data_IF_170906697911
#
_entry.id   IF_170906697911
#
_cell.length_a   1.000
_cell.length_b   1.000
_cell.length_c   1.000
_cell.angle_alpha   90.00
_cell.angle_beta   90.00
_cell.angle_gamma   90.00
#
_symmetry.space_group_name_H-M   'P 1'
#
loop_
_entity.id
_entity.type
_entity.pdbx_description
1 polymer ?
#
# COMPACT_ATOMS: atom_id res chain seq x y z
N UNK A 1 0.43 -6.89 3.96
CA UNK A 1 1.38 -5.80 4.80
C UNK A 1 2.20 -4.81 3.85
N UNK A 2 3.22 -4.69 2.84
CA UNK A 2 4.01 -4.46 2.12
C UNK A 2 3.23 -3.16 1.71
N UNK A 3 1.95 -3.56 0.79
CA UNK A 3 1.05 -2.44 -0.04
C UNK A 3 0.00 -1.97 1.15
N UNK A 4 -0.78 -2.91 1.83
CA UNK A 4 -1.68 -2.07 2.64
C UNK A 4 -0.91 -0.88 3.31
N UNK A 5 0.37 -0.61 4.37
CA UNK A 5 0.78 0.45 4.77
C UNK A 5 1.49 0.87 3.57
N UNK A 6 1.27 1.10 2.68
CA UNK A 6 1.64 2.10 1.29
C UNK A 6 2.98 2.29 1.36
N UNK A 7 4.15 1.45 1.89
CA UNK A 7 5.43 1.63 1.85
C UNK A 7 5.83 1.54 0.50
N UNK A 8 6.43 2.53 -0.07
CA UNK A 8 7.52 3.22 -1.39
C UNK A 8 6.33 4.38 -2.36
N UNK A 9 5.28 4.44 -1.67
CA UNK A 9 4.09 5.12 -2.53
C UNK A 9 4.07 6.46 -2.10
N UNK A 10 4.91 6.89 -1.31
CA UNK A 10 5.89 8.54 -0.67
C UNK A 10 3.98 9.04 0.55
N UNK A 11 2.92 8.32 0.75
CA UNK A 11 1.62 8.68 1.33
C UNK A 11 1.87 8.69 2.65
N UNK A 12 2.76 7.66 3.79
CA UNK A 12 3.02 8.27 4.57
C UNK A 12 4.35 9.23 4.84
N UNK A 13 5.23 9.50 4.02
CA UNK A 13 6.00 10.92 4.21
C UNK A 13 4.42 12.15 4.45
N UNK A 14 3.66 12.07 3.92
CA UNK A 14 2.85 13.29 3.05
C UNK A 14 1.83 12.77 4.78
N UNK A 15 2.07 12.02 5.06
CA UNK A 15 0.88 12.34 6.91
C UNK A 15 2.01 12.44 7.80
N UNK A 16 2.99 12.00 7.44
CA UNK A 16 4.16 12.54 8.53
C UNK A 16 4.24 13.81 8.63
N UNK A 17 4.43 14.62 7.57
CA UNK A 17 4.38 15.92 7.28
C UNK A 17 2.99 16.61 7.86
N UNK A 18 2.00 16.16 8.18
CA UNK A 18 0.40 16.60 8.56
C UNK A 18 0.17 16.58 10.16
N UNK A 19 1.43 15.27 10.39
CA UNK A 19 1.54 15.05 12.01
C UNK A 19 1.26 16.30 13.08
N UNK A 20 0.77 16.36 13.66
CA UNK A 20 0.93 17.76 14.60
C UNK A 20 1.81 17.51 15.70
N UNK A 21 3.02 18.28 16.17
CA UNK A 21 3.89 18.47 16.84
C UNK A 21 4.09 17.70 18.19
N UNK A 22 2.84 17.36 18.82
CA UNK A 22 2.53 17.03 19.56
C UNK A 22 2.70 15.23 19.64
N UNK A 23 2.51 14.82 18.29
CA UNK A 23 2.35 13.57 18.01
C UNK A 23 3.61 12.64 18.40
N UNK A 24 3.27 11.61 19.21
CA UNK A 24 3.98 10.56 19.05
C UNK A 24 4.23 9.19 18.26
N UNK A 25 5.18 9.67 17.22
CA UNK A 25 5.49 9.44 15.89
C UNK A 25 6.13 7.99 15.80
N UNK A 26 6.72 7.90 17.12
CA UNK A 26 7.36 6.66 16.89
C UNK A 26 6.41 5.19 17.95
N UNK A 27 5.56 5.74 18.71
CA UNK A 27 4.29 5.14 19.06
C UNK A 27 3.30 4.58 17.61
N UNK A 28 2.79 5.81 16.85
CA UNK A 28 2.18 5.65 15.47
C UNK A 28 2.53 4.49 14.90
N UNK A 29 4.14 4.54 14.60
CA UNK A 29 4.64 3.76 13.63
C UNK A 29 4.97 2.34 14.07
N UNK A 30 4.69 1.99 15.42
CA UNK A 30 3.93 0.71 15.60
C UNK A 30 2.68 0.11 15.71
N UNK A 31 1.36 1.31 16.27
CA UNK A 31 -0.10 0.59 16.48
C UNK A 31 -0.28 0.71 15.02
N UNK A 32 -0.08 1.76 13.76
CA UNK A 32 -0.39 1.37 12.47
C UNK A 32 -0.17 0.24 11.83
N UNK A 33 0.97 -0.41 11.82
CA UNK A 33 1.16 -1.92 11.11
C UNK A 33 0.47 -2.80 12.12
N UNK A 34 -0.04 -2.71 13.43
CA UNK A 34 -0.75 -3.40 13.98
C UNK A 34 -1.69 -3.75 14.49
N UNK A 35 -2.19 -2.25 13.71
CA UNK A 35 -3.90 -2.44 13.83
C UNK A 35 -4.44 -2.81 11.73
N UNK A 36 -3.46 -2.82 11.22
CA UNK A 36 -3.48 -3.07 9.57
C UNK A 36 -3.13 -4.72 9.77
N UNK A 37 -2.33 -5.26 10.19
CA UNK A 37 -2.44 -6.99 10.54
C UNK A 37 -3.18 -7.52 11.27
N UNK A 38 -4.36 -6.82 12.37
CA UNK A 38 -4.97 -7.28 13.35
C UNK A 38 -6.41 -7.12 11.75
N UNK A 39 -6.62 -6.31 11.49
CA UNK A 39 -7.46 -5.82 10.31
C UNK A 39 -7.56 -6.68 9.44
N UNK A 40 -6.12 -7.33 8.36
CA UNK A 40 -6.08 -8.25 7.67
C UNK A 40 -6.25 -9.31 7.87
N UNK A 41 -6.07 -9.90 9.51
CA UNK A 41 -6.33 -11.46 10.18
C UNK A 41 -7.72 -11.75 10.24
N UNK A 42 -8.25 -10.70 10.54
CA UNK A 42 -9.68 -10.83 10.24
C UNK A 42 -10.49 -10.75 9.22
N UNK A 43 -10.12 -10.12 8.35
CA UNK A 43 -10.87 -10.03 6.92
C UNK A 43 -10.60 -11.91 6.45
N UNK A 44 -9.10 -11.91 6.44
CA UNK A 44 -9.06 -13.45 6.20
C UNK A 44 -9.38 -14.35 6.66
N UNK A 45 -9.71 -14.84 8.45
CA UNK A 45 -10.45 -15.28 8.51
C UNK A 45 -12.12 -15.34 8.67
N UNK A 46 -12.60 -14.20 8.21
CA UNK A 46 -14.11 -13.79 7.12
C UNK A 46 -14.02 -14.50 5.94
N UNK A 47 -12.95 -13.93 5.35
CA UNK A 47 -13.48 -14.29 3.85
C UNK A 47 -12.94 -15.93 3.64
N UNK A 48 -11.82 -16.18 3.83
CA UNK A 48 -10.91 -17.38 3.28
C UNK A 48 -11.92 -18.77 3.76
N UNK A 49 -11.98 -18.72 4.76
CA UNK A 49 -13.00 -19.81 5.37
C UNK A 49 -14.57 -20.33 4.69
N UNK A 50 -14.98 -18.82 4.37
CA UNK A 50 -16.66 -18.83 3.71
C UNK A 50 -16.33 -18.69 2.43
N UNK A 51 -15.42 -18.66 1.78
CA UNK A 51 -14.90 -19.05 0.27
C UNK A 51 -14.33 -21.21 0.07
N UNK A 52 -14.26 -21.28 1.34
CA UNK A 52 -13.93 -22.79 1.08
C UNK A 52 -15.66 -23.61 1.50
N UNK A 53 -16.32 -22.97 2.73
CA UNK A 53 -17.73 -23.49 3.01
C UNK A 53 -18.49 -23.71 1.62
N UNK A 54 -18.45 -22.66 1.01
CA UNK A 54 -19.60 -22.59 -0.24
C UNK A 54 -18.82 -23.31 -1.35
N UNK A 55 -17.72 -24.03 -1.40
CA UNK A 55 -16.48 -24.47 -1.98
C UNK A 55 -15.85 -23.85 -3.40
N UNK A 56 -15.88 -22.41 -2.92
CA UNK A 56 -15.17 -22.00 -3.87
C UNK A 56 -13.60 -21.48 -3.49
N UNK A 57 -12.72 -21.56 -4.64
CA UNK A 57 -11.17 -21.48 -4.56
C UNK A 57 -11.03 -20.06 -4.02
N UNK A 58 -10.16 -19.75 -2.92
CA UNK A 58 -10.01 -18.48 -2.43
C UNK A 58 -8.57 -17.73 -3.90
N UNK A 59 -9.03 -17.77 -5.21
CA UNK A 59 -7.84 -17.75 -6.16
C UNK A 59 -8.04 -16.59 -6.52
N UNK A 60 -6.71 -15.68 -6.37
CA UNK A 60 -6.81 -14.81 -6.79
C UNK A 60 -7.01 -13.07 -6.20
N UNK A 61 -6.42 -12.35 -5.75
CA UNK A 61 -6.22 -10.77 -5.52
C UNK A 61 -7.23 -10.62 -5.50
N UNK A 62 -8.02 -9.20 -6.50
CA UNK A 62 -9.28 -8.36 -6.53
C UNK A 62 -10.20 -9.62 -7.03
N UNK A 63 -9.92 -10.60 -7.83
CA UNK A 63 -11.02 -11.86 -8.24
C UNK A 63 -11.90 -12.56 -6.84
N UNK A 64 -11.25 -12.80 -5.85
CA UNK A 64 -11.26 -13.28 -4.10
C UNK A 64 -12.17 -12.00 -3.65
N UNK A 65 -11.97 -10.83 -3.89
CA UNK A 65 -13.05 -9.76 -3.09
C UNK A 65 -14.19 -9.72 -4.36
N UNK A 66 -14.32 -9.82 -5.68
CA UNK A 66 -15.54 -9.38 -6.08
C UNK A 66 -16.09 -10.29 -7.45
N UNK A 67 -15.40 -11.35 -7.36
CA UNK A 67 -15.99 -12.77 -7.84
C UNK A 67 -16.48 -13.97 -6.73
N UNK A 68 -15.80 -14.64 -5.91
CA UNK A 68 -15.47 -15.60 -4.73
C UNK A 68 -16.77 -14.83 -3.89
N UNK A 69 -16.48 -13.62 -3.28
CA UNK A 69 -16.88 -13.36 -2.23
C UNK A 69 -18.90 -13.33 -2.44
N UNK A 70 -18.70 -12.56 -3.89
CA UNK A 70 -20.43 -12.62 -4.61
C UNK A 70 -21.03 -13.45 -4.85
N UNK A 71 -20.28 -14.47 -5.04
CA UNK A 71 -20.75 -16.77 -5.61
C UNK A 71 -21.22 -16.68 -4.18
N UNK A 72 -20.01 -16.40 -2.83
CA UNK A 72 -20.63 -16.59 -1.32
C UNK A 72 -21.52 -15.79 -0.98
N UNK A 73 -21.72 -15.11 -1.24
CA UNK A 73 -23.21 -14.15 -0.43
C UNK A 73 -24.62 -14.77 -1.19
N UNK A 74 -24.17 -15.10 -2.87
CA UNK A 74 -25.15 -15.46 -3.35
C UNK A 74 -25.69 -16.90 -3.12
N UNK A 75 -25.04 -17.28 -2.16
CA UNK A 75 -25.05 -19.03 -2.37
C UNK A 75 -25.60 -19.30 -0.57
N UNK A 76 -25.72 -17.90 0.14
CA UNK A 76 -25.67 -17.80 1.68
C UNK A 76 -27.23 -17.30 1.96
N UNK A 77 -28.00 -17.73 3.12
CA UNK A 77 -29.16 -17.58 3.21
C UNK A 77 -29.04 -16.14 4.30
N UNK A 78 -29.64 -15.04 3.45
CA UNK A 78 -29.97 -13.42 3.87
C UNK A 78 -28.33 -13.05 3.26
N UNK A 79 -27.71 -13.69 1.93
CA UNK A 79 -26.46 -12.90 1.86
C UNK A 79 -26.84 -11.57 1.12
N UNK A 80 -28.11 -11.12 0.21
CA UNK A 80 -28.02 -9.94 -0.04
C UNK A 80 -27.62 -8.73 0.80
N UNK A 81 -28.59 -8.94 2.32
CA UNK A 81 -27.57 -7.75 3.16
C UNK A 81 -26.38 -7.65 3.51
N UNK A 82 -26.25 -9.24 4.10
CA UNK A 82 -24.50 -9.36 4.19
C UNK A 82 -23.58 -8.69 3.11
N UNK A 83 -23.68 -9.13 1.81
CA UNK A 83 -23.54 -8.63 0.38
C UNK A 83 -23.17 -7.29 0.31
N UNK A 84 -24.59 -6.54 0.45
CA UNK A 84 -24.49 -4.77 0.81
C UNK A 84 -23.46 -4.46 1.33
N UNK A 85 -23.52 -5.12 2.43
CA UNK A 85 -22.68 -4.03 4.26
C UNK A 85 -21.65 -4.31 3.49
N UNK A 86 -21.12 -5.57 3.37
CA UNK A 86 -19.82 -5.99 2.84
C UNK A 86 -19.06 -4.85 1.70
N UNK A 87 -19.89 -4.86 0.57
CA UNK A 87 -19.61 -3.81 -0.41
C UNK A 87 -19.57 -2.67 -0.38
N UNK A 88 -20.59 -1.90 0.74
CA UNK A 88 -20.55 -0.78 1.11
C UNK A 88 -19.25 -0.81 2.01
N UNK A 89 -18.64 -1.57 3.03
CA UNK A 89 -17.32 -1.43 3.46
C UNK A 89 -16.59 -1.23 2.56
N UNK A 90 -16.25 -2.04 1.69
CA UNK A 90 -15.44 -2.01 0.55
C UNK A 90 -15.25 -1.00 0.23
N UNK A 91 -16.27 -0.44 -0.42
CA UNK A 91 -16.58 0.86 -1.09
C UNK A 91 -15.72 2.11 -0.23
N UNK A 92 -16.33 2.73 0.97
CA UNK A 92 -16.00 3.28 2.02
C UNK A 92 -14.21 3.36 2.55
N UNK A 93 -13.90 1.86 2.23
CA UNK A 93 -12.30 1.43 2.33
C UNK A 93 -11.44 2.22 0.87
N UNK A 94 -11.78 1.85 0.25
CA UNK A 94 -11.54 2.64 -1.13
C UNK A 94 -11.04 3.61 -1.44
N UNK A 95 -12.36 4.57 -0.57
CA UNK A 95 -12.61 5.87 -0.65
C UNK A 95 -11.69 6.68 -0.14
N UNK A 96 -11.14 5.88 1.77
CA UNK A 96 -10.33 6.55 1.66
C UNK A 96 -8.85 6.69 1.29
N UNK A 97 -8.80 5.31 0.58
CA UNK A 97 -7.10 5.58 0.26
C UNK A 97 -7.09 6.14 -0.75
N UNK A 98 -7.78 5.98 -1.63
CA UNK A 98 -7.78 6.98 -3.12
C UNK A 98 -7.51 8.77 -2.33
N UNK A 99 -8.31 8.98 -1.60
CA UNK A 99 -8.11 10.26 -0.93
C UNK A 99 -6.61 10.44 -0.33
N UNK A 100 -6.18 9.62 0.27
CA UNK A 100 -4.91 9.48 1.27
C UNK A 100 -3.82 9.67 0.14
N UNK A 101 -4.00 9.00 -1.56
CA UNK A 101 -2.69 8.60 -2.65
C UNK A 101 -3.02 9.79 -2.87
N UNK A 102 -4.03 10.30 -3.21
CA UNK A 102 -4.82 11.60 -3.90
C UNK A 102 -3.91 12.88 -3.35
N UNK A 103 -4.11 12.95 -2.11
CA UNK A 103 -3.41 14.19 -1.54
C UNK A 103 -1.73 14.13 -1.32
N UNK A 104 -1.23 12.63 -1.75
CA UNK A 104 0.07 12.80 -1.51
C UNK A 104 0.94 13.03 -2.53
N UNK A 105 -0.03 12.47 -3.98
CA UNK A 105 0.60 13.34 -5.27
C UNK A 105 -0.08 14.39 -5.50
N UNK A 106 -0.91 14.84 -4.98
CA UNK A 106 -1.14 16.68 -4.95
C UNK A 106 0.15 17.86 -4.30
N UNK A 107 0.51 17.01 -3.20
CA UNK A 107 1.92 17.76 -2.24
C UNK A 107 2.85 18.09 -3.41
N UNK A 108 3.12 17.00 -4.26
CA UNK A 108 4.76 17.52 -5.10
C UNK A 108 4.63 18.39 -6.32
N UNK A 109 2.81 18.84 -6.78
CA UNK A 109 3.18 20.34 -7.40
C UNK A 109 2.80 21.56 -6.79
N UNK A 110 2.26 20.88 -5.15
CA UNK A 110 1.79 22.03 -4.32
C UNK A 110 2.95 22.67 -4.19
N UNK A 111 4.53 21.69 -3.72
CA UNK A 111 5.22 22.27 -2.35
C UNK A 111 6.50 22.76 -3.66
N UNK A 112 6.13 21.76 -4.81
CA UNK A 112 7.67 21.91 -6.00
C UNK A 112 6.99 22.93 -6.87
N UNK A 113 6.36 23.57 -6.80
CA UNK A 113 5.86 24.76 -8.15
C UNK A 113 5.05 25.26 -7.40
N UNK A 114 4.59 25.39 -6.56
CA UNK A 114 3.77 26.65 -5.53
C UNK A 114 2.17 26.54 -5.94
N UNK A 115 2.24 25.40 -6.40
CA UNK A 115 0.35 25.46 -6.93
C UNK A 115 -0.59 25.28 -5.86
N UNK A 116 -2.19 26.26 -6.08
CA UNK A 116 -2.83 26.14 -4.99
C UNK A 116 -2.79 24.69 -4.89
N UNK A 117 -3.58 23.81 -3.69
CA UNK A 117 -4.26 22.66 -3.22
C UNK A 117 -5.15 22.02 -4.42
N UNK A 118 -5.95 23.02 -4.90
CA UNK A 118 -7.34 22.75 -6.20
C UNK A 118 -6.48 22.12 -7.44
N UNK A 119 -5.19 22.95 -8.02
CA UNK A 119 -4.76 22.38 -9.28
C UNK A 119 -4.06 21.36 -9.19
N UNK A 120 -3.49 21.04 -7.91
CA UNK A 120 -2.96 19.73 -7.40
C UNK A 120 -2.93 18.96 -7.34
N UNK A 121 -4.52 18.78 -6.68
CA UNK A 121 -5.30 18.26 -6.41
C UNK A 121 -6.00 17.41 -7.73
N UNK A 122 -6.66 18.30 -8.53
CA UNK A 122 -6.99 18.28 -9.77
C UNK A 122 -6.08 17.69 -10.76
N UNK A 123 -4.65 17.91 -11.04
CA UNK A 123 -3.62 17.16 -11.32
C UNK A 123 -3.40 16.10 -10.95
N UNK A 124 -3.51 15.31 -10.00
CA UNK A 124 -2.96 14.25 -9.00
C UNK A 124 -4.29 13.24 -9.17
N UNK A 125 -5.44 13.90 -9.75
CA UNK A 125 -7.04 12.81 -9.83
C UNK A 125 -6.96 12.82 -11.32
N UNK A 126 -6.07 13.86 -12.52
CA UNK A 126 -6.21 13.11 -14.06
C UNK A 126 -5.08 12.08 -13.97
N UNK A 127 -4.09 12.38 -13.46
CA UNK A 127 -2.75 11.59 -13.81
C UNK A 127 -3.36 10.25 -13.00
N UNK A 128 -3.94 10.05 -11.92
CA UNK A 128 -4.63 8.70 -11.43
C UNK A 128 -4.74 7.81 -12.47
N UNK A 129 -6.49 9.08 -12.72
CA UNK A 129 -7.39 8.39 -13.70
C UNK A 129 -6.87 7.50 -15.06
N UNK A 130 -6.17 8.44 -15.96
CA UNK A 130 -5.11 8.26 -16.84
C UNK A 130 -4.26 6.51 -16.39
N UNK A 131 -3.99 6.68 -15.23
CA UNK A 131 -3.27 4.84 -14.79
C UNK A 131 -4.23 4.08 -14.33
N UNK A 132 -5.67 4.46 -13.87
CA UNK A 132 -6.50 3.71 -13.47
C UNK A 132 -6.80 2.97 -14.62
N UNK A 133 -7.16 3.35 -16.02
CA UNK A 133 -8.35 3.53 -16.88
C UNK A 133 -7.84 1.88 -17.10
N UNK A 134 -6.41 2.03 -17.90
CA UNK A 134 -5.78 1.05 -18.49
C UNK A 134 -5.25 -0.09 -17.65
N UNK A 135 -5.42 0.00 -16.38
CA UNK A 135 -5.22 -1.32 -15.10
C UNK A 135 -6.87 -1.91 -14.77
N UNK A 136 -7.85 -0.80 -15.12
CA UNK A 136 -9.13 -1.65 -14.73
C UNK A 136 -8.98 -2.37 -16.63
N UNK A 137 -8.95 -2.34 -17.29
CA UNK A 137 -8.67 -2.70 -19.20
C UNK A 137 -8.14 -3.76 -19.05
N UNK A 138 -7.16 -3.75 -18.29
CA UNK A 138 -6.40 -5.05 -18.01
C UNK A 138 -6.94 -6.02 -17.49
N UNK A 139 -8.10 -6.16 -16.96
CA UNK A 139 -9.15 -7.31 -16.69
C UNK A 139 -10.41 -7.47 -17.78
N UNK A 140 -10.09 -6.91 -18.43
CA UNK A 140 -11.41 -7.11 -19.76
C UNK A 140 -10.53 -7.05 -20.60
N UNK A 141 -10.94 -6.10 -21.70
CA UNK A 141 -10.26 -5.83 -23.14
C UNK A 141 -8.86 -5.83 -23.34
N UNK A 142 -8.05 -5.36 -22.41
CA UNK A 142 -6.19 -5.39 -22.78
C UNK A 142 -5.56 -6.63 -21.73
N UNK A 143 -6.80 -7.64 -21.13
CA UNK A 143 -5.76 -8.85 -20.34
C UNK A 143 -4.84 -9.31 -21.02
N UNK A 144 -4.67 -9.33 -22.26
CA UNK A 144 -3.57 -9.77 -23.26
C UNK A 144 -2.14 -8.89 -23.19
N UNK A 145 -2.14 -8.05 -22.43
CA UNK A 145 -1.13 -6.85 -22.41
C UNK A 145 -0.13 -7.44 -21.64
N UNK A 146 0.84 -7.82 -21.67
CA UNK A 146 2.08 -7.90 -20.87
C UNK A 146 3.13 -6.78 -20.72
N UNK A 147 3.47 -6.22 -19.90
CA UNK A 147 3.82 -5.17 -19.74
C UNK A 147 5.87 -5.33 -19.60
N UNK A 148 5.95 -6.28 -18.66
CA UNK A 148 7.20 -6.79 -18.13
C UNK A 148 7.25 -7.94 -18.70
N UNK A 149 6.88 -8.55 -20.21
CA UNK A 149 7.39 -9.63 -20.76
C UNK A 149 8.75 -9.85 -20.93
N UNK A 150 9.01 -8.81 -21.02
CA UNK A 150 11.06 -9.02 -21.17
C UNK A 150 12.23 -9.29 -20.57
N UNK A 151 11.01 -9.42 -19.23
CA UNK A 151 12.35 -10.34 -17.96
C UNK A 151 11.44 -11.18 -17.58
N UNK A 152 11.07 -12.25 -18.42
CA UNK A 152 10.60 -13.35 -18.50
C UNK A 152 9.35 -13.86 -17.70
N UNK A 153 8.80 -12.54 -16.90
CA UNK A 153 7.25 -13.01 -16.39
C UNK A 153 6.16 -12.81 -16.87
N UNK A 154 4.87 -13.26 -16.76
CA UNK A 154 3.73 -12.77 -17.41
C UNK A 154 3.36 -12.11 -16.52
N UNK A 155 3.62 -10.78 -16.07
CA UNK A 155 3.07 -9.57 -15.66
C UNK A 155 1.80 -9.13 -16.14
N UNK A 156 1.12 -9.01 -15.70
CA UNK A 156 0.02 -7.52 -15.80
C UNK A 156 0.25 -6.31 -15.54
N UNK A 157 -0.61 -5.79 -16.02
CA UNK A 157 -0.63 -4.14 -15.92
C UNK A 157 -0.39 -4.02 -14.56
N UNK A 158 -0.87 -3.95 -13.69
CA UNK A 158 -1.20 -3.94 -12.48
C UNK A 158 0.08 -4.74 -11.30
N UNK A 159 0.42 -5.66 -11.62
CA UNK A 159 1.89 -6.50 -11.07
C UNK A 159 2.93 -5.00 -11.66
N UNK A 160 2.89 -4.84 -12.56
CA UNK A 160 4.13 -4.05 -13.28
C UNK A 160 4.53 -2.97 -12.44
N UNK A 161 2.98 -2.00 -12.18
CA UNK A 161 3.27 -0.84 -11.15
C UNK A 161 3.43 -1.11 -9.75
N UNK A 162 2.75 -2.37 -8.91
CA UNK A 162 3.39 -3.17 -8.19
C UNK A 162 4.91 -2.96 -8.19
N UNK A 163 5.30 -3.62 -8.83
CA UNK A 163 6.77 -3.86 -9.05
C UNK A 163 7.55 -2.41 -8.82
N UNK A 164 6.82 -1.37 -9.60
CA UNK A 164 7.68 -0.07 -9.82
C UNK A 164 7.80 0.22 -7.91
N UNK A 165 6.61 0.23 -7.35
CA UNK A 165 6.39 0.42 -6.02
C UNK A 165 7.20 0.00 -4.93
N UNK A 166 7.54 -1.57 -5.18
CA UNK A 166 8.35 -2.43 -4.80
C UNK A 166 10.21 -1.38 -5.26
N UNK A 167 10.27 -1.29 -5.37
CA UNK A 167 11.86 -0.77 -6.13
C UNK A 167 11.97 0.92 -5.52
N UNK A 168 10.83 1.50 -5.73
CA UNK A 168 10.81 2.63 -5.06
C UNK A 168 10.82 2.62 -3.76
N UNK A 169 10.41 1.57 -2.73
CA UNK A 169 10.46 1.43 -1.19
C UNK A 169 12.16 0.95 -1.02
N UNK A 170 12.85 0.03 -1.75
CA UNK A 170 14.17 0.02 -2.05
C UNK A 170 14.99 1.41 -1.78
N UNK A 171 14.76 1.97 -2.78
CA UNK A 171 15.52 3.36 -2.59
C UNK A 171 15.28 4.05 -1.59
N UNK A 172 14.19 4.22 -1.15
CA UNK A 172 13.86 4.84 -0.10
C UNK A 172 14.59 4.23 1.13
N UNK A 173 14.58 2.82 1.79
CA UNK A 173 15.46 2.10 2.56
C UNK A 173 16.66 2.74 2.55
N UNK A 174 17.34 2.47 1.12
CA UNK A 174 18.84 2.91 0.73
C UNK A 174 18.46 4.49 1.28
N UNK A 175 17.95 5.16 0.97
CA UNK A 175 18.01 6.96 1.17
C UNK A 175 18.01 7.65 2.39
N UNK A 176 17.14 6.59 3.66
CA UNK A 176 17.23 7.02 4.77
C UNK A 176 17.85 6.35 5.44
N UNK A 177 18.77 5.25 4.78
CA UNK A 177 19.59 4.65 5.93
C UNK A 177 21.19 5.10 5.64
N UNK A 178 21.42 5.40 4.47
CA UNK A 178 22.59 5.64 4.17
C UNK A 178 22.86 7.24 3.49
N UNK A 179 21.66 7.94 3.55
CA UNK A 179 22.42 9.59 2.67
C UNK A 179 21.45 10.33 3.22
N UNK A 180 20.48 10.45 3.95
CA UNK A 180 19.34 11.31 5.06
C UNK A 180 20.25 10.45 6.30
N UNK A 181 20.31 9.72 6.84
CA UNK A 181 20.99 9.04 8.61
C UNK A 181 19.95 8.79 9.13
N UNK A 182 20.47 7.61 9.81
CA UNK A 182 19.21 7.31 11.18
C UNK A 182 19.23 8.96 12.08
N UNK A 183 20.51 8.93 12.28
CA UNK A 183 20.49 10.20 13.45
C UNK A 183 19.42 11.08 13.24
N UNK A 184 19.64 11.92 11.39
CA UNK A 184 18.10 13.16 11.59
C UNK A 184 16.86 12.41 11.49
N UNK A 185 16.29 11.07 11.18
CA UNK A 185 15.47 10.60 11.37
C UNK A 185 14.83 10.41 12.96
N UNK A 186 15.61 10.13 14.41
CA UNK A 186 15.59 10.24 15.16
C UNK A 186 15.59 11.58 16.04
N UNK A 187 16.41 12.45 15.39
CA UNK A 187 16.48 14.10 15.73
C UNK A 187 14.57 14.69 15.96
N UNK A 188 14.91 14.05 14.56
CA UNK A 188 13.05 14.71 13.82
C UNK A 188 12.06 14.12 14.81
N UNK A 189 12.17 12.74 15.28
CA UNK A 189 11.37 12.38 16.17
C UNK A 189 11.02 12.56 17.83
N UNK A 190 12.13 13.11 18.21
CA UNK A 190 12.35 13.63 19.35
C UNK A 190 12.31 14.90 19.16
N UNK A 191 11.93 15.61 18.09
CA UNK A 191 11.59 17.15 17.99
C UNK A 191 10.92 17.44 18.51
N UNK A 192 10.65 18.48 19.66
CA UNK A 192 9.75 18.84 20.70
C UNK A 192 9.58 18.63 22.04
N UNK A 193 10.93 17.44 21.98
CA UNK A 193 11.05 17.08 23.54
C UNK A 193 10.42 16.46 24.34
N UNK A 194 9.04 16.43 24.05
CA UNK A 194 7.76 15.19 24.50
C UNK A 194 7.81 14.11 24.81
N UNK A 195 8.85 13.24 23.32
CA UNK A 195 9.07 11.59 23.02
C UNK A 195 10.23 11.40 23.22
N UNK A 196 10.93 10.39 23.71
CA UNK A 196 12.13 9.77 23.66
C UNK A 196 12.12 8.41 22.57
N UNK A 197 13.22 8.70 21.83
CA UNK A 197 12.82 6.93 20.85
C UNK A 197 13.79 6.03 21.29
N UNK A 198 13.27 5.22 22.34
CA UNK A 198 13.98 4.08 22.90
C UNK A 198 14.56 3.50 22.36
N UNK A 199 14.80 3.25 21.07
CA UNK A 199 15.14 1.94 20.22
C UNK A 199 15.81 2.48 19.22
N UNK A 200 16.54 3.62 19.66
CA UNK A 200 18.00 4.29 18.60
C UNK A 200 18.66 3.26 17.65
N UNK A 201 19.32 2.35 18.16
CA UNK A 201 20.08 1.41 18.07
C UNK A 201 19.42 0.23 17.55
N UNK A 202 18.65 -0.32 17.34
CA UNK A 202 17.57 -1.54 16.73
C UNK A 202 16.82 -0.89 15.58
N UNK A 203 16.63 0.62 15.72
CA UNK A 203 16.02 1.27 14.69
C UNK A 203 17.18 1.46 13.55
N UNK A 204 17.87 1.91 13.83
CA UNK A 204 19.28 2.33 13.13
C UNK A 204 20.20 1.03 12.48
N UNK A 205 20.13 -0.34 13.12
CA UNK A 205 20.30 -1.25 12.72
C UNK A 205 19.27 -2.15 11.88
N UNK A 206 18.08 -1.88 11.87
CA UNK A 206 16.96 -2.43 10.89
C UNK A 206 16.73 -1.90 9.79
N UNK A 207 16.89 -0.33 9.38
CA UNK A 207 17.08 0.82 8.41
C UNK A 207 18.08 0.32 7.43
N UNK A 208 19.21 0.09 8.37
CA UNK A 208 20.48 0.57 7.38
C UNK A 208 20.91 -1.38 6.73
N UNK A 209 20.31 -2.26 7.69
CA UNK A 209 20.54 -3.46 6.94
C UNK A 209 19.09 -4.30 6.70
N UNK A 210 18.85 -4.58 7.69
CA UNK A 210 17.38 -5.39 7.24
C UNK A 210 16.52 -4.79 6.68
N UNK A 211 15.86 -3.81 6.61
CA UNK A 211 14.83 -3.12 5.43
C UNK A 211 15.65 -3.20 4.10
N UNK A 212 16.69 -2.84 3.60
CA UNK A 212 17.20 -2.92 2.51
C UNK A 212 17.72 -4.48 1.95
N UNK A 213 18.01 -5.32 2.71
CA UNK A 213 17.90 -6.62 2.70
C UNK A 213 16.18 -7.27 2.18
N UNK A 214 15.42 -7.59 3.49
CA UNK A 214 14.43 -7.76 3.13
C UNK A 214 13.48 -7.05 1.89
N UNK A 215 14.02 -5.67 1.84
CA UNK A 215 13.13 -4.97 0.31
C UNK A 215 13.78 -5.88 -0.76
N UNK A 216 14.87 -5.84 -0.85
CA UNK A 216 15.89 -6.34 -2.25
C UNK A 216 15.49 -7.99 -2.64
N UNK A 217 15.11 -8.57 -1.15
CA UNK A 217 14.45 -10.32 -1.99
C UNK A 217 13.40 -10.02 -2.07
N UNK A 218 12.44 -9.17 -1.74
CA UNK A 218 11.31 -8.37 -2.49
C UNK A 218 11.07 -8.59 -3.65
N UNK A 219 11.65 -7.67 -4.56
CA UNK A 219 12.00 -7.21 -5.54
C UNK A 219 12.11 -8.36 -6.42
N UNK A 220 13.46 -8.78 -5.95
CA UNK A 220 14.45 -10.01 -6.87
C UNK A 220 12.86 -11.26 -6.68
N UNK A 221 12.28 -11.70 -6.15
CA UNK A 221 10.88 -12.41 -6.11
C UNK A 221 10.07 -11.87 -6.95
N UNK A 222 9.92 -10.56 -7.03
CA UNK A 222 8.62 -9.73 -7.96
C UNK A 222 9.22 -9.82 -9.78
N UNK A 223 10.24 -10.06 -9.74
CA UNK A 223 11.14 -10.29 -10.84
C UNK A 223 11.27 -11.33 -11.49
N UNK A 224 10.94 -12.00 -10.39
CA UNK A 224 10.95 -13.98 -10.56
C UNK A 224 12.46 -14.48 -11.20
N UNK A 225 13.29 -13.94 -10.68
CA UNK A 225 15.02 -14.29 -10.20
C UNK A 225 15.19 -15.36 -8.67
N UNK A 226 13.78 -15.21 -7.93
CA UNK A 226 13.42 -15.98 -6.71
C UNK A 226 12.59 -16.16 -6.26
N UNK A 227 12.15 -17.60 -6.33
CA UNK A 227 10.78 -18.24 -6.23
C UNK A 227 10.93 -18.15 -4.71
N UNK A 228 10.27 -17.59 -3.72
CA UNK A 228 9.92 -17.11 -2.77
C UNK A 228 8.44 -18.24 -2.21
#
# INVERSE_FOLDING_TARGET
MFFSLNVGFGTNLMYGSYAPDDSDLAKNALLVPLGDMVVALLAALATIPAAFAFGYSPSTRAGMLFITMKAVFESMPGGAIFGFMFFVAVFFAAISSVIGMTAANAAIPCEHWGWSNKKGTLLALAANLIIAVPVSLGYSSLSGVRMLSWMGKDTDILDSIDYLATVAALALCIFVGWIWKPAAVIEEVEKGGKFKFTWKSIFTFLIRYICPIITLIVVLSSIGIISL
#
